data_IF_045997181411
#
_entry.id   IF_045997181411
#
_cell.length_a   1.000
_cell.length_b   1.000
_cell.length_c   1.000
_cell.angle_alpha   90.00
_cell.angle_beta   90.00
_cell.angle_gamma   90.00
#
_symmetry.space_group_name_H-M   'P 1'
#
loop_
_entity.id
_entity.type
_entity.pdbx_description
1 polymer ?
#
# COMPACT_ATOMS: atom_id res chain seq x y z
N UNK A 1 29.32 12.98 16.86
CA UNK A 1 28.63 13.53 15.66
C UNK A 1 27.78 12.20 15.57
N UNK A 2 26.41 11.77 16.09
CA UNK A 2 26.08 10.58 15.71
C UNK A 2 25.68 10.67 14.05
N UNK A 3 25.75 9.93 13.61
CA UNK A 3 24.96 10.15 12.40
C UNK A 3 23.49 9.04 12.69
N UNK A 4 22.99 9.80 12.21
CA UNK A 4 21.20 9.27 12.81
C UNK A 4 21.56 8.39 10.94
N UNK A 5 21.03 7.26 11.34
CA UNK A 5 20.96 5.92 10.48
C UNK A 5 19.85 6.49 9.54
N UNK A 6 20.33 6.55 8.39
CA UNK A 6 19.22 6.83 7.39
C UNK A 6 18.44 5.86 6.66
N UNK A 7 17.13 5.55 7.31
CA UNK A 7 16.78 4.58 7.01
C UNK A 7 16.21 4.18 5.33
N UNK A 8 16.60 2.80 5.68
CA UNK A 8 16.93 1.94 4.12
C UNK A 8 15.77 1.41 3.28
N UNK A 9 15.13 1.41 2.64
CA UNK A 9 14.24 0.74 2.18
C UNK A 9 13.96 -0.03 0.53
N UNK A 10 13.44 -1.11 0.80
CA UNK A 10 13.56 -2.08 -0.26
C UNK A 10 13.22 -1.03 -1.57
N UNK A 11 13.56 -1.51 -2.87
CA UNK A 11 13.65 -0.57 -3.99
C UNK A 11 13.73 -2.05 -5.62
N UNK A 12 13.37 -1.48 -6.22
CA UNK A 12 13.66 -2.38 -7.17
C UNK A 12 14.12 -0.99 -8.79
N UNK A 13 14.88 -1.65 -9.74
CA UNK A 13 15.26 -0.84 -10.52
C UNK A 13 14.00 -0.44 -11.42
N UNK A 14 13.42 0.76 -11.84
CA UNK A 14 12.50 1.31 -12.54
C UNK A 14 12.41 0.57 -14.44
N UNK A 15 13.40 0.52 -14.58
CA UNK A 15 13.85 -0.36 -15.80
C UNK A 15 13.78 -1.85 -15.72
N UNK A 16 13.76 -2.45 -14.64
CA UNK A 16 13.31 -3.82 -14.33
C UNK A 16 11.96 -3.73 -14.50
N UNK A 17 10.78 -2.91 -13.70
CA UNK A 17 9.69 -2.62 -13.85
C UNK A 17 8.95 -2.57 -15.45
N UNK A 18 9.74 -1.63 -15.97
CA UNK A 18 9.52 -1.85 -17.88
C UNK A 18 9.88 -2.84 -18.32
N UNK A 19 10.92 -3.55 -17.81
CA UNK A 19 10.92 -5.11 -18.91
C UNK A 19 9.82 -6.16 -18.91
N UNK A 20 9.34 -6.27 -17.49
CA UNK A 20 8.44 -7.01 -17.18
C UNK A 20 6.77 -5.97 -18.03
N UNK A 21 7.14 -5.00 -17.92
CA UNK A 21 5.76 -4.59 -19.05
C UNK A 21 5.49 -2.95 -18.55
N UNK A 22 5.25 -1.94 -18.92
CA UNK A 22 4.31 -0.91 -18.14
C UNK A 22 3.43 -0.69 -17.97
N UNK A 23 2.76 -0.60 -17.11
CA UNK A 23 1.46 0.06 -16.76
C UNK A 23 1.03 1.31 -16.06
N UNK A 24 -0.28 2.11 -16.36
CA UNK A 24 -0.39 3.06 -15.52
C UNK A 24 -2.05 2.39 -14.64
N UNK A 25 -1.39 2.79 -14.00
CA UNK A 25 -2.92 2.41 -12.70
C UNK A 25 -3.00 1.31 -11.98
N UNK A 26 -4.34 0.37 -12.19
CA UNK A 26 -3.86 -1.11 -11.97
C UNK A 26 -4.07 -2.06 -12.81
N UNK A 27 -3.48 -3.25 -12.01
CA UNK A 27 -2.85 -4.14 -12.83
C UNK A 27 -2.99 -5.68 -12.42
N UNK A 28 -3.88 -6.35 -12.56
CA UNK A 28 -4.20 -7.67 -11.84
C UNK A 28 -3.05 -9.01 -12.04
N UNK A 29 -2.38 -8.45 -13.09
CA UNK A 29 -1.51 -9.58 -13.98
C UNK A 29 -0.10 -9.98 -12.82
N UNK A 30 -0.61 -10.36 -11.74
CA UNK A 30 0.09 -10.77 -10.60
C UNK A 30 1.48 -11.68 -11.13
N UNK A 31 1.15 -12.88 -12.03
CA UNK A 31 2.19 -13.75 -11.95
C UNK A 31 3.50 -12.77 -13.46
N UNK A 32 3.13 -12.03 -13.62
CA UNK A 32 3.69 -11.38 -14.61
C UNK A 32 5.14 -10.12 -13.87
N UNK A 33 4.56 -10.33 -12.80
CA UNK A 33 5.68 -8.98 -11.96
C UNK A 33 5.91 -9.61 -10.66
N UNK A 34 5.12 -10.21 -9.78
CA UNK A 34 5.75 -10.61 -8.36
C UNK A 34 7.18 -11.43 -8.37
N UNK A 35 6.54 -12.48 -9.34
CA UNK A 35 8.31 -13.63 -9.26
C UNK A 35 9.78 -12.81 -9.69
N UNK A 36 9.42 -11.33 -10.44
CA UNK A 36 10.55 -10.74 -10.84
C UNK A 36 10.88 -9.00 -9.72
N UNK A 37 9.83 -9.05 -9.45
CA UNK A 37 9.91 -7.84 -8.77
C UNK A 37 10.12 -8.00 -7.14
N UNK A 38 9.85 -9.52 -6.46
CA UNK A 38 10.00 -9.80 -5.19
C UNK A 38 11.16 -10.58 -5.34
N UNK A 39 12.27 -10.80 -6.28
CA UNK A 39 13.35 -11.56 -5.74
C UNK A 39 14.10 -10.76 -5.33
N UNK A 40 15.10 -11.40 -4.16
CA UNK A 40 15.88 -10.80 -3.55
C UNK A 40 17.10 -10.59 -4.55
N UNK A 41 17.32 -11.20 -5.55
CA UNK A 41 18.33 -10.91 -6.30
C UNK A 41 18.23 -9.72 -7.44
N UNK A 42 16.83 -9.45 -7.35
CA UNK A 42 16.50 -7.96 -7.95
C UNK A 42 16.12 -6.58 -7.03
N UNK A 43 16.42 -6.92 -5.99
CA UNK A 43 15.72 -5.66 -4.70
C UNK A 43 16.67 -5.16 -4.12
N UNK A 44 17.03 -4.00 -3.56
CA UNK A 44 18.44 -3.96 -2.92
C UNK A 44 17.49 -2.87 -2.34
N UNK A 45 18.07 -2.68 -0.77
CA UNK A 45 18.11 -1.25 0.01
C UNK A 45 18.52 0.04 -0.25
N UNK A 46 17.79 1.09 -0.27
CA UNK A 46 18.63 2.53 -0.20
C UNK A 46 18.33 3.41 0.51
N UNK A 47 19.24 4.58 0.66
CA UNK A 47 18.48 5.52 1.56
C UNK A 47 17.22 6.36 1.49
N UNK A 48 16.01 6.05 1.84
CA UNK A 48 14.92 6.33 1.88
C UNK A 48 14.94 8.38 1.40
N UNK A 49 15.66 8.86 1.81
CA UNK A 49 15.57 10.17 1.36
C UNK A 49 16.37 10.59 -0.24
N UNK A 50 17.03 9.63 -0.62
CA UNK A 50 17.59 9.81 -1.69
C UNK A 50 16.79 9.43 -3.02
N UNK A 51 15.53 8.12 -2.19
CA UNK A 51 14.77 7.47 -3.31
C UNK A 51 13.31 8.29 -3.50
N UNK A 52 13.05 9.37 -2.83
CA UNK A 52 11.90 10.04 -2.64
C UNK A 52 12.25 10.95 -3.55
N UNK A 53 13.58 10.97 -4.55
CA UNK A 53 13.66 11.54 -5.57
C UNK A 53 14.25 11.30 -6.84
N UNK A 54 14.19 10.01 -6.42
CA UNK A 54 15.30 9.28 -7.92
C UNK A 54 14.26 8.32 -8.76
N UNK A 55 13.67 8.90 -9.68
CA UNK A 55 12.45 7.56 -10.16
C UNK A 55 13.78 6.58 -11.37
N UNK A 56 14.56 6.29 -10.99
CA UNK A 56 15.48 4.81 -11.71
C UNK A 56 14.99 4.25 -10.91
N UNK A 57 14.49 4.24 -9.91
CA UNK A 57 14.06 2.71 -8.61
C UNK A 57 12.28 3.48 -8.15
N UNK A 58 12.05 2.39 -7.80
CA UNK A 58 10.59 2.00 -7.32
C UNK A 58 10.91 1.39 -6.30
N UNK A 59 10.29 2.04 -5.13
CA UNK A 59 10.21 1.69 -3.92
C UNK A 59 8.94 0.59 -3.52
N UNK A 60 8.91 -0.56 -3.07
CA UNK A 60 7.95 -1.75 -3.50
C UNK A 60 7.29 -1.16 -1.95
N UNK A 61 5.96 -1.18 -1.96
CA UNK A 61 4.92 -0.76 -0.90
C UNK A 61 3.92 -1.75 -0.91
N UNK A 62 3.87 -2.41 -0.08
CA UNK A 62 2.59 -3.20 0.44
C UNK A 62 1.51 -2.13 0.89
N UNK A 63 0.21 -2.22 -0.16
CA UNK A 63 -0.79 -1.58 -0.26
C UNK A 63 -2.12 -2.50 0.36
N UNK A 64 -2.01 -2.73 1.70
CA UNK A 64 -3.35 -3.39 2.22
C UNK A 64 -4.42 -3.04 2.45
N UNK A 65 -6.05 -3.37 1.78
CA UNK A 65 -6.91 -3.34 1.71
C UNK A 65 -7.94 -4.21 2.54
N UNK A 66 -8.58 -3.47 3.38
CA UNK A 66 -9.72 -4.57 4.43
C UNK A 66 -11.10 -4.50 4.02
N UNK A 67 -11.33 -5.85 3.45
CA UNK A 67 -12.59 -6.04 3.18
C UNK A 67 -13.61 -6.63 3.50
N UNK A 68 -14.68 -6.59 4.43
CA UNK A 68 -15.81 -7.15 4.65
C UNK A 68 -17.00 -7.15 3.86
N UNK A 69 -17.57 -8.08 3.96
CA UNK A 69 -18.78 -8.66 3.23
C UNK A 69 -19.73 -9.16 4.14
N UNK A 70 -20.95 -8.48 3.88
CA UNK A 70 -22.30 -8.64 5.00
C UNK A 70 -22.99 -10.17 4.33
N UNK A 71 -23.87 -10.23 5.40
CA UNK A 71 -24.48 -11.65 4.55
C UNK A 71 -25.34 -11.25 3.66
N UNK A 72 -26.31 -10.10 3.79
CA UNK A 72 -26.91 -9.59 2.18
C UNK A 72 -26.40 -9.05 1.10
N UNK A 73 -24.53 -9.50 0.87
CA UNK A 73 -23.81 -9.54 -0.21
C UNK A 73 -23.38 -7.96 -0.07
N UNK A 74 -23.94 -6.90 0.94
CA UNK A 74 -23.37 -5.79 0.83
C UNK A 74 -21.77 -5.41 1.28
N UNK A 75 -20.78 -5.09 0.28
CA UNK A 75 -19.41 -5.20 0.23
C UNK A 75 -18.99 -3.69 1.14
N UNK A 76 -18.01 -3.98 2.04
CA UNK A 76 -17.74 -2.38 3.06
C UNK A 76 -16.45 -2.54 3.07
N UNK A 77 -15.85 -1.13 2.50
CA UNK A 77 -13.99 -1.55 2.43
C UNK A 77 -13.98 -0.33 3.88
N UNK A 78 -13.16 -0.40 4.92
CA UNK A 78 -12.24 0.15 5.34
C UNK A 78 -11.54 1.46 4.95
N UNK A 79 -11.96 2.35 5.95
CA UNK A 79 -11.18 3.39 4.95
C UNK A 79 -10.77 4.48 6.29
N UNK A 80 -10.21 5.48 5.89
CA UNK A 80 -9.48 6.27 6.92
C UNK A 80 -9.42 7.70 6.15
N UNK A 81 -9.29 9.17 7.25
CA UNK A 81 -8.27 10.15 6.83
C UNK A 81 -7.13 10.26 7.39
N UNK A 82 -6.20 11.00 6.93
CA UNK A 82 -4.65 11.06 7.34
C UNK A 82 -4.43 12.44 8.12
N UNK A 83 -4.56 12.32 9.56
CA UNK A 83 -4.23 13.43 10.30
C UNK A 83 -3.02 14.37 9.45
N UNK A 84 -2.37 14.92 10.72
CA UNK A 84 -1.79 16.60 9.96
C UNK A 84 -0.69 15.88 10.58
N UNK A 85 -0.37 14.48 11.27
CA UNK A 85 0.64 13.97 11.45
C UNK A 85 2.31 14.01 10.98
N UNK A 86 3.23 13.39 10.92
CA UNK A 86 4.87 12.54 10.58
C UNK A 86 4.26 11.92 8.96
N UNK A 87 4.37 12.41 8.29
CA UNK A 87 3.91 11.78 7.04
C UNK A 87 4.45 12.87 5.45
N UNK A 88 3.91 12.42 4.75
CA UNK A 88 3.50 13.09 3.63
C UNK A 88 2.65 14.34 3.76
N UNK A 89 3.21 15.55 3.83
CA UNK A 89 2.35 16.45 3.71
C UNK A 89 1.42 16.81 2.68
N UNK A 90 1.50 16.47 1.73
CA UNK A 90 0.88 16.21 -0.03
C UNK A 90 -0.64 15.29 0.08
N UNK A 91 -0.71 14.44 1.52
CA UNK A 91 -1.76 13.78 1.52
C UNK A 91 -2.50 13.81 2.93
N UNK A 92 -1.97 15.09 3.97
CA UNK A 92 -3.07 15.38 4.71
C UNK A 92 -4.92 15.55 3.98
N UNK A 93 -5.05 15.45 5.57
CA UNK A 93 -6.94 15.17 4.83
C UNK A 93 -7.61 14.62 3.70
N UNK A 94 -6.67 13.85 3.07
CA UNK A 94 -6.89 12.91 1.94
C UNK A 94 -7.81 11.79 2.59
N UNK A 95 -8.53 11.17 2.11
CA UNK A 95 -9.23 9.97 2.41
C UNK A 95 -8.42 8.50 2.24
N UNK A 96 -7.78 7.47 3.00
CA UNK A 96 -7.57 6.32 1.97
C UNK A 96 -8.10 4.87 2.16
N UNK A 97 -7.76 3.70 1.36
CA UNK A 97 -8.41 2.78 1.74
C UNK A 97 -7.20 1.95 1.69
N UNK A 98 -5.72 2.13 1.90
CA UNK A 98 -4.49 1.39 1.70
C UNK A 98 -4.41 1.83 2.82
N UNK A 99 -4.04 0.35 3.33
CA UNK A 99 -2.76 0.60 5.16
C UNK A 99 -1.27 0.10 4.67
N UNK A 100 -0.11 0.71 4.45
CA UNK A 100 1.24 0.28 4.33
C UNK A 100 1.91 1.08 4.26
N UNK A 101 3.16 1.09 4.38
CA UNK A 101 4.13 1.17 4.33
C UNK A 101 5.64 1.11 3.80
N UNK A 102 6.87 1.52 4.47
CA UNK A 102 8.29 1.17 3.10
C UNK A 102 8.65 -0.25 3.82
N UNK A 103 8.86 -1.11 3.32
CA UNK A 103 9.57 -2.41 3.63
C UNK A 103 11.91 -1.88 3.78
N UNK A 104 12.13 -2.09 4.82
CA UNK A 104 13.23 -1.58 5.64
C UNK A 104 14.23 -2.77 5.68
N UNK A 105 15.30 -1.68 5.87
CA UNK A 105 16.52 -3.13 6.25
C UNK A 105 16.36 -3.47 7.71
N UNK A 106 15.25 -3.08 8.40
CA UNK A 106 14.47 -3.93 9.86
C UNK A 106 14.09 -5.16 9.61
N UNK A 107 13.45 -5.37 8.23
CA UNK A 107 12.75 -6.24 7.50
C UNK A 107 14.02 -7.51 7.00
N UNK A 108 14.89 -6.84 7.09
CA UNK A 108 16.22 -8.18 5.93
C UNK A 108 16.72 -9.24 6.91
N UNK A 109 17.07 -10.37 6.32
CA UNK A 109 17.19 -11.02 6.97
C UNK A 109 16.05 -12.35 7.15
N UNK A 110 15.12 -12.39 7.02
CA UNK A 110 13.63 -12.98 6.78
C UNK A 110 13.67 -14.20 5.67
N UNK A 111 13.28 -14.90 5.64
CA UNK A 111 12.81 -15.81 4.71
C UNK A 111 11.99 -15.05 3.65
N UNK A 112 11.27 -13.77 4.06
CA UNK A 112 10.55 -13.06 3.10
C UNK A 112 10.59 -11.75 3.50
N UNK A 113 11.47 -10.93 3.47
CA UNK A 113 11.09 -9.48 3.84
C UNK A 113 10.28 -8.64 3.63
N UNK A 114 9.84 -8.67 2.30
CA UNK A 114 8.57 -7.87 1.69
C UNK A 114 7.21 -8.58 2.59
N UNK A 115 6.98 -9.82 2.96
CA UNK A 115 5.86 -10.30 4.11
C UNK A 115 6.09 -9.79 5.37
N UNK A 116 7.40 -10.08 5.76
CA UNK A 116 7.64 -8.86 7.17
C UNK A 116 7.61 -7.91 7.67
N UNK A 117 7.98 -7.18 6.50
CA UNK A 117 7.85 -5.53 6.48
C UNK A 117 6.39 -5.17 6.03
N UNK A 118 5.25 -6.08 5.57
CA UNK A 118 4.26 -5.53 5.21
C UNK A 118 3.18 -6.22 6.78
N UNK A 119 3.34 -7.05 7.38
CA UNK A 119 3.14 -7.22 9.08
C UNK A 119 3.76 -6.46 9.70
N UNK A 120 4.92 -5.78 10.12
CA UNK A 120 5.34 -5.09 10.97
C UNK A 120 4.15 -3.73 10.80
N UNK A 121 4.27 -3.00 9.45
CA UNK A 121 3.85 -2.19 8.82
C UNK A 121 2.28 -2.04 9.19
N UNK A 122 1.37 -2.75 9.23
CA UNK A 122 -0.11 -3.96 9.39
C UNK A 122 -0.38 -3.41 11.27
N UNK A 123 0.48 -4.13 11.85
CA UNK A 123 0.81 -4.05 13.35
C UNK A 123 1.12 -2.72 13.68
N UNK A 124 1.78 -1.66 13.28
CA UNK A 124 2.35 -0.59 13.78
C UNK A 124 0.63 0.36 13.54
N UNK A 125 0.46 0.97 12.41
CA UNK A 125 -0.88 1.32 11.85
C UNK A 125 -2.48 1.09 12.30
N UNK A 126 -2.40 -0.32 12.51
CA UNK A 126 -3.84 -1.14 12.84
C UNK A 126 -3.97 -2.12 13.71
N UNK A 127 -4.95 -2.41 14.60
CA UNK A 127 -5.64 -3.29 15.23
C UNK A 127 -6.50 -4.23 14.37
N UNK A 128 -6.02 -5.57 13.82
CA UNK A 128 -7.21 -6.30 13.62
C UNK A 128 -7.74 -7.78 14.81
N UNK A 129 -9.12 -7.35 14.76
CA UNK A 129 -9.23 -7.95 15.96
C UNK A 129 -10.54 -9.21 15.57
N UNK A 130 -10.14 -9.40 14.24
CA UNK A 130 -11.19 -10.75 13.40
C UNK A 130 -10.25 -11.48 12.89
N UNK A 131 -10.99 -12.50 12.42
CA UNK A 131 -10.04 -13.55 11.35
C UNK A 131 -10.29 -13.20 10.12
N UNK A 132 -9.16 -13.22 8.73
CA UNK A 132 -8.93 -12.63 8.04
C UNK A 132 -8.47 -13.81 6.63
N UNK A 133 -8.61 -13.50 5.56
CA UNK A 133 -7.95 -14.37 4.40
C UNK A 133 -7.34 -13.15 4.09
N UNK A 134 -5.82 -13.61 3.27
CA UNK A 134 -5.60 -12.24 2.92
C UNK A 134 -4.81 -12.72 1.70
N UNK A 135 -5.51 -12.59 0.46
CA UNK A 135 -4.88 -12.22 -1.04
C UNK A 135 -3.99 -11.27 -1.37
N UNK A 136 -3.07 -11.33 -2.59
CA UNK A 136 -2.51 -10.41 -3.04
C UNK A 136 -3.22 -10.12 -4.47
N UNK A 137 -4.15 -9.21 -5.36
CA UNK A 137 -4.47 -9.12 -6.48
C UNK A 137 -4.06 -8.15 -7.10
N UNK A 138 -2.94 -7.50 -6.91
CA UNK A 138 -2.10 -6.73 -8.14
C UNK A 138 -1.48 -6.01 -7.64
N UNK A 139 -1.00 -4.90 -8.70
CA UNK A 139 -0.19 -3.70 -8.51
C UNK A 139 -0.80 -2.48 -8.97
N UNK A 140 0.17 -1.41 -8.13
CA UNK A 140 -0.31 0.22 -8.72
C UNK A 140 0.66 0.52 -9.20
N UNK A 141 0.84 1.25 -10.09
CA UNK A 141 1.49 2.64 -10.89
C UNK A 141 1.45 3.47 -10.95
N UNK A 142 1.67 4.72 -10.75
CA UNK A 142 1.14 6.01 -10.69
C UNK A 142 2.46 7.19 -11.16
N UNK A 143 2.74 6.87 -12.77
CA UNK A 143 3.93 8.05 -13.15
C UNK A 143 3.15 9.37 -13.44
N UNK A 144 2.08 9.41 -13.39
CA UNK A 144 1.44 10.81 -13.26
C UNK A 144 1.36 12.23 -11.70
N UNK A 145 1.80 11.16 -10.74
CA UNK A 145 2.56 11.98 -9.76
C UNK A 145 3.78 11.78 -9.15
N UNK A 146 4.56 12.78 -8.87
CA UNK A 146 5.68 12.83 -8.11
C UNK A 146 6.11 11.70 -7.00
N UNK A 147 5.64 11.14 -6.44
CA UNK A 147 5.08 10.13 -5.45
C UNK A 147 5.11 8.95 -5.89
N UNK A 148 4.20 8.39 -7.05
CA UNK A 148 4.05 7.71 -7.73
C UNK A 148 5.17 6.84 -8.61
N UNK A 149 5.57 8.57 -9.29
CA UNK A 149 6.90 7.85 -9.71
C UNK A 149 7.81 7.13 -9.19
N UNK A 150 7.88 7.15 -7.84
CA UNK A 150 9.05 6.58 -7.08
C UNK A 150 8.77 5.25 -6.24
N UNK A 151 7.33 4.94 -6.45
CA UNK A 151 6.69 3.96 -5.56
C UNK A 151 6.67 3.12 -6.44
N UNK A 152 5.95 1.46 -5.92
CA UNK A 152 5.14 0.82 -6.89
C UNK A 152 4.25 -0.28 -5.89
N UNK A 153 3.16 0.01 -6.01
CA UNK A 153 2.26 -0.58 -4.82
C UNK A 153 1.92 -2.01 -5.18
N UNK A 154 1.83 -2.73 -4.19
CA UNK A 154 1.24 -4.11 -4.18
C UNK A 154 0.09 -4.69 -3.55
N UNK A 155 -0.99 -4.67 -4.28
CA UNK A 155 -2.32 -4.56 -3.71
C UNK A 155 -2.46 -6.04 -3.00
N UNK A 156 -3.28 -5.76 -2.05
CA UNK A 156 -3.42 -7.20 -0.83
C UNK A 156 -5.06 -6.94 -0.67
N UNK A 157 -5.69 -7.84 -0.61
CA UNK A 157 -7.14 -8.01 0.27
C UNK A 157 -6.75 -8.52 1.03
N UNK A 158 -7.47 -8.15 2.53
CA UNK A 158 -7.91 -8.95 3.42
C UNK A 158 -9.17 -8.94 3.83
N UNK A 159 -9.85 -9.90 3.54
CA UNK A 159 -11.44 -10.23 3.67
C UNK A 159 -11.68 -10.89 4.36
N UNK A 160 -12.07 -9.89 5.94
CA UNK A 160 -12.16 -10.42 7.34
C UNK A 160 -13.52 -10.23 7.99
N UNK A 161 -13.60 -10.66 8.54
CA UNK A 161 -15.22 -11.62 8.90
C UNK A 161 -15.98 -11.02 9.73
N UNK A 162 -15.68 -10.21 10.55
CA UNK A 162 -16.38 -8.71 11.11
C UNK A 162 -15.31 -7.30 10.89
N UNK A 163 -16.31 -6.39 11.05
CA UNK A 163 -16.17 -4.87 11.45
C UNK A 163 -14.80 -4.41 12.03
N UNK A 164 -14.51 -5.19 12.89
CA UNK A 164 -13.29 -5.09 13.85
C UNK A 164 -11.78 -5.12 13.66
N UNK A 165 -11.48 -3.51 12.82
CA UNK A 165 -10.42 -3.33 12.31
C UNK A 165 -10.37 -1.97 12.85
N UNK A 166 -9.29 -1.40 13.79
CA UNK A 166 -8.83 -0.12 14.02
C UNK A 166 -7.75 0.62 13.59
N UNK A 167 -8.09 1.93 13.75
CA UNK A 167 -6.51 2.76 13.95
C UNK A 167 -5.68 2.63 15.38
N UNK A 168 -4.69 2.45 15.18
CA UNK A 168 -3.28 1.99 16.31
C UNK A 168 -2.90 3.51 16.42
N UNK A 169 -2.62 4.40 15.02
CA UNK A 169 -2.01 5.74 15.15
C UNK A 169 -3.10 6.65 15.24
N UNK A 170 -2.29 7.84 16.02
CA UNK A 170 -3.12 8.87 16.39
C UNK A 170 -3.17 9.69 14.94
N UNK A 171 -2.28 9.76 14.01
CA UNK A 171 -2.52 10.22 12.40
C UNK A 171 -3.56 9.60 11.43
N UNK A 172 -4.37 8.32 11.97
CA UNK A 172 -5.18 7.61 11.16
C UNK A 172 -6.24 8.65 12.20
N UNK A 173 -7.26 9.47 11.13
CA UNK A 173 -8.67 9.43 11.92
C UNK A 173 -9.69 9.47 11.52
N UNK A 174 -11.44 9.55 11.51
CA UNK A 174 -12.40 9.05 10.75
C UNK A 174 -12.13 7.93 9.95
N UNK A 175 -11.77 6.91 10.83
CA UNK A 175 -11.45 5.61 10.04
C UNK A 175 -13.01 4.12 10.35
N UNK A 176 -13.19 3.83 9.46
CA UNK A 176 -14.14 2.64 9.92
C UNK A 176 -14.45 1.80 8.15
N UNK A 177 -15.10 1.28 8.35
CA UNK A 177 -15.89 0.57 7.00
C UNK A 177 -17.18 1.15 6.19
N UNK A 178 -16.57 1.36 5.09
CA UNK A 178 -18.09 2.00 4.50
C UNK A 178 -18.61 1.75 3.45
N UNK A 179 -19.62 1.33 2.69
CA UNK A 179 -19.82 0.56 1.84
C UNK A 179 -19.27 1.31 0.68
N UNK A 180 -19.43 0.29 -0.25
CA UNK A 180 -18.22 0.54 -1.43
C UNK A 180 -19.12 1.59 -2.34
N UNK A 181 -20.57 1.43 -2.51
CA UNK A 181 -21.54 2.32 -3.27
C UNK A 181 -21.35 3.68 -2.43
N UNK A 182 -20.60 4.00 -1.51
CA UNK A 182 -21.43 5.35 -1.19
C UNK A 182 -18.99 5.89 -1.14
N UNK A 183 -18.02 5.07 -1.43
CA UNK A 183 -16.60 5.62 -1.24
C UNK A 183 -16.65 5.63 -3.44
N UNK A 184 -17.74 5.02 -3.87
CA UNK A 184 -17.70 5.51 -5.66
C UNK A 184 -17.89 6.95 -5.50
N UNK A 185 -19.03 7.12 -4.69
CA UNK A 185 -20.01 8.13 -4.96
C UNK A 185 -18.54 9.85 -4.66
N UNK A 186 -17.82 9.29 -4.17
CA UNK A 186 -17.01 11.01 -3.33
C UNK A 186 -15.30 10.33 -3.61
N UNK A 187 -15.19 9.78 -5.17
CA UNK A 187 -14.20 9.35 -4.95
C UNK A 187 -12.65 10.19 -5.34
N UNK A 188 -13.46 11.79 -5.54
CA UNK A 188 -12.26 13.20 -5.64
C UNK A 188 -11.55 13.27 -4.16
N UNK A 189 -12.22 12.61 -2.95
CA UNK A 189 -11.80 13.11 -2.01
C UNK A 189 -10.84 12.03 -1.09
N UNK A 190 -10.32 10.98 -2.32
CA UNK A 190 -9.30 9.71 -2.04
C UNK A 190 -7.94 10.43 -2.45
N UNK A 191 -7.00 9.80 -1.82
CA UNK A 191 -5.97 10.30 -2.35
C UNK A 191 -5.67 8.95 -3.73
N UNK A 192 -4.12 9.23 -4.99
CA UNK A 192 -4.62 8.65 -5.63
C UNK A 192 -4.49 7.33 -6.02
N UNK A 193 -3.95 6.49 -4.80
CA UNK A 193 -3.76 4.86 -4.91
C UNK A 193 -4.90 4.60 -4.70
N UNK A 194 -5.77 5.18 -3.77
CA UNK A 194 -7.24 4.34 -3.61
C UNK A 194 -8.01 4.74 -4.13
N UNK A 195 -7.84 5.76 -5.40
CA UNK A 195 -8.93 6.03 -6.02
C UNK A 195 -8.49 5.03 -7.66
N UNK A 196 -7.43 5.04 -7.76
CA UNK A 196 -7.23 3.88 -8.98
C UNK A 196 -7.55 2.45 -8.21
N UNK A 197 -7.70 1.91 -7.35
CA UNK A 197 -8.12 0.81 -6.64
C UNK A 197 -9.99 0.76 -6.61
N UNK A 198 -10.34 1.93 -6.14
CA UNK A 198 -11.59 2.08 -6.14
C UNK A 198 -12.07 1.91 -7.14
N UNK A 199 -11.84 2.54 -8.39
CA UNK A 199 -12.22 2.58 -9.75
C UNK A 199 -11.89 1.41 -10.85
N UNK A 200 -10.98 0.55 -10.30
CA UNK A 200 -10.46 -0.27 -10.95
C UNK A 200 -11.07 -1.75 -11.45
N UNK A 201 -12.29 -1.81 -10.64
CA UNK A 201 -13.72 -2.75 -10.98
C UNK A 201 -12.93 -3.73 -9.82
N UNK A 202 -11.92 -3.77 -9.05
CA UNK A 202 -11.56 -4.69 -8.25
C UNK A 202 -13.01 -5.06 -7.05
N UNK A 203 -13.73 -4.54 -6.49
CA UNK A 203 -14.83 -4.13 -5.41
C UNK A 203 -15.99 -4.66 -6.85
N UNK A 204 -16.23 -4.97 -8.32
CA UNK A 204 -17.60 -5.35 -8.66
C UNK A 204 -17.63 -6.23 -8.45
#
# INVERSE_FOLDING_TARGET
MSMVETEQVMVVPTSLFHQCGHFQGFSSDMDRYLKVLLDPAQTSYRPRGEMETDPSFKQLIPYCIFRHTADDGTVSIYQYTRGKGQGEARLHSKRSVGIGGHISTLDAGEDSPYEQGMQRELEEEVQIDTPFKQTCVGLINDDETEVGKVHLGVVHIFDVETQDVRANEDDIIEDGFVPIAELLADTDRFETWSKICLTSGLFS
#
